data_IF_329116873736
#
_entry.id   IF_329116873736
#
_cell.length_a   1.000
_cell.length_b   1.000
_cell.length_c   1.000
_cell.angle_alpha   90.00
_cell.angle_beta   90.00
_cell.angle_gamma   90.00
#
_symmetry.space_group_name_H-M   'P 1'
#
loop_
_entity.id
_entity.type
_entity.pdbx_description
1 polymer ?
#
# COMPACT_ATOMS: atom_id res chain seq x y z
N UNK A 1 5.43 1.42 2.12
CA UNK A 1 6.37 0.95 1.34
C UNK A 1 7.49 1.38 1.58
N UNK A 2 8.89 0.87 1.28
CA UNK A 2 9.87 1.85 1.68
C UNK A 2 10.48 2.38 0.21
N UNK A 3 10.30 3.79 0.21
CA UNK A 3 10.19 4.67 -0.65
C UNK A 3 12.18 5.22 -1.50
N UNK A 4 12.96 4.80 -0.62
CA UNK A 4 14.33 4.96 -0.64
C UNK A 4 15.18 3.88 -0.01
N UNK A 5 16.34 3.43 -0.57
CA UNK A 5 17.14 2.53 -0.44
C UNK A 5 17.93 2.45 1.30
N UNK A 6 17.13 1.89 2.32
CA UNK A 6 17.25 2.02 3.09
C UNK A 6 17.52 1.14 4.21
N UNK A 7 17.88 1.03 5.63
CA UNK A 7 17.89 -0.20 6.08
C UNK A 7 16.45 -0.28 6.67
N UNK A 8 16.01 -1.66 6.94
CA UNK A 8 14.60 -1.93 7.04
C UNK A 8 14.29 -3.25 8.35
N UNK A 9 13.44 -3.40 8.98
CA UNK A 9 12.86 -4.32 9.55
C UNK A 9 11.58 -5.39 9.71
N UNK A 10 11.14 -4.52 8.64
CA UNK A 10 9.66 -5.64 7.51
C UNK A 10 10.13 -6.37 7.21
N UNK A 11 9.04 -8.03 7.45
CA UNK A 11 9.43 -8.83 6.04
C UNK A 11 8.74 -8.41 4.79
N UNK A 12 10.19 -9.04 3.69
CA UNK A 12 10.16 -8.09 2.80
C UNK A 12 8.56 -9.21 1.58
N UNK A 13 7.66 -8.90 1.45
CA UNK A 13 6.79 -9.30 0.21
C UNK A 13 6.60 -9.14 -1.20
N UNK A 14 7.69 -7.85 -1.88
CA UNK A 14 7.84 -7.50 -2.89
C UNK A 14 7.97 -6.43 -3.10
N UNK A 15 8.18 -5.34 -4.36
CA UNK A 15 8.83 -4.13 -4.60
C UNK A 15 7.33 -3.39 -5.50
N UNK A 16 7.36 -2.03 -5.36
CA UNK A 16 6.36 -1.16 -6.22
C UNK A 16 7.28 0.18 -6.68
N UNK A 17 6.02 0.39 -7.53
CA UNK A 17 6.99 1.61 -8.15
C UNK A 17 7.04 2.82 -7.84
N UNK A 18 7.97 3.42 -7.71
CA UNK A 18 8.17 5.03 -7.21
C UNK A 18 6.96 6.04 -6.19
N UNK A 19 6.98 6.43 -5.18
CA UNK A 19 5.70 6.89 -4.57
C UNK A 19 6.53 7.94 -3.72
N UNK A 20 7.74 8.76 -4.42
CA UNK A 20 8.64 9.45 -3.78
C UNK A 20 9.78 10.05 -4.92
N UNK A 21 9.73 11.44 -4.61
CA UNK A 21 10.46 11.97 -5.62
C UNK A 21 11.12 13.70 -4.84
N UNK A 22 12.67 13.14 -4.38
CA UNK A 22 13.28 13.94 -4.00
C UNK A 22 13.55 15.34 -4.96
N UNK A 23 13.91 15.50 -6.14
CA UNK A 23 13.79 16.19 -7.06
C UNK A 23 12.71 16.60 -7.63
N UNK A 24 11.50 16.48 -7.31
CA UNK A 24 10.45 16.82 -7.42
C UNK A 24 10.51 17.32 -8.78
N UNK A 25 10.86 16.53 -10.09
CA UNK A 25 10.97 16.83 -11.68
C UNK A 25 10.09 16.72 -12.31
N UNK A 26 9.07 15.10 -11.40
CA UNK A 26 7.63 14.74 -12.23
C UNK A 26 6.35 15.73 -11.54
N UNK A 27 5.51 15.98 -12.08
CA UNK A 27 4.27 16.98 -11.79
C UNK A 27 3.47 16.55 -11.08
N UNK A 28 3.14 15.33 -10.50
CA UNK A 28 2.56 15.11 -9.42
C UNK A 28 3.52 15.04 -7.91
N UNK A 29 4.76 15.33 -8.33
CA UNK A 29 5.64 15.70 -7.32
C UNK A 29 5.22 16.85 -6.94
N UNK A 30 5.21 18.10 -7.75
CA UNK A 30 5.10 19.14 -7.30
C UNK A 30 5.32 20.27 -5.88
N UNK A 31 3.78 19.76 -5.35
CA UNK A 31 3.91 20.23 -4.07
C UNK A 31 4.22 19.61 -3.22
N UNK A 32 4.71 18.27 -2.87
CA UNK A 32 5.60 17.35 -1.92
C UNK A 32 6.03 16.43 -2.47
N UNK A 33 7.34 15.85 -2.46
CA UNK A 33 8.24 14.88 -2.68
C UNK A 33 7.36 13.65 -2.46
N UNK A 34 6.41 13.58 -1.44
CA UNK A 34 5.88 12.70 -1.13
C UNK A 34 4.44 12.04 -2.46
N UNK A 35 4.09 11.38 -2.89
CA UNK A 35 3.12 11.09 -3.42
C UNK A 35 1.85 10.98 -2.70
N UNK A 36 1.92 10.47 -1.22
CA UNK A 36 0.70 10.21 -0.37
C UNK A 36 0.51 10.61 0.45
N UNK A 37 -1.07 11.02 0.60
CA UNK A 37 -1.15 12.36 2.52
C UNK A 37 -2.27 11.26 3.21
N UNK A 38 -1.92 11.92 4.71
CA UNK A 38 -2.61 10.59 5.74
C UNK A 38 -4.43 10.55 4.99
N UNK A 39 -4.88 9.76 5.58
CA UNK A 39 -5.44 8.91 5.46
C UNK A 39 -6.09 8.20 3.36
N UNK A 40 -4.81 8.48 3.19
CA UNK A 40 -4.90 8.19 1.64
C UNK A 40 -5.16 6.49 1.79
N UNK A 41 -5.81 5.95 0.21
CA UNK A 41 -5.82 4.32 0.38
C UNK A 41 -5.27 3.90 -0.56
N UNK A 42 -4.27 2.86 -0.72
CA UNK A 42 -3.50 2.18 -1.34
C UNK A 42 -4.14 1.19 -1.75
N UNK A 43 -3.90 0.42 -2.92
CA UNK A 43 -4.60 -0.75 -3.74
C UNK A 43 -3.49 -1.77 -4.57
N UNK A 44 -2.86 -2.52 -4.33
CA UNK A 44 -2.39 -3.52 -4.83
C UNK A 44 -2.63 -4.33 -5.99
N UNK A 45 -2.39 -4.15 -7.25
CA UNK A 45 -2.64 -5.58 -7.95
C UNK A 45 -1.16 -6.08 -8.51
N UNK A 46 -1.28 -7.25 -8.78
CA UNK A 46 -0.18 -8.07 -9.35
C UNK A 46 0.35 -7.66 -11.04
N UNK A 47 1.60 -7.77 -11.15
CA UNK A 47 2.45 -6.92 -12.26
C UNK A 47 3.94 -7.89 -12.44
N UNK A 48 4.03 -7.27 -13.63
CA UNK A 48 5.58 -8.27 -13.94
C UNK A 48 6.38 -7.24 -13.47
N UNK A 49 7.78 -7.65 -13.03
CA UNK A 49 9.17 -7.07 -12.65
C UNK A 49 9.55 -5.95 -13.70
N UNK A 50 9.17 -6.11 -15.19
CA UNK A 50 9.72 -5.83 -16.07
C UNK A 50 8.83 -4.15 -15.97
N UNK A 51 7.71 -4.45 -15.86
CA UNK A 51 6.54 -3.19 -15.83
C UNK A 51 7.00 -2.07 -14.63
N UNK A 52 7.29 -3.12 -13.43
CA UNK A 52 7.69 -2.00 -12.37
C UNK A 52 8.74 -0.99 -12.59
N UNK A 53 10.26 -1.77 -13.61
CA UNK A 53 11.25 -0.71 -13.71
C UNK A 53 11.02 -0.18 -14.94
N UNK A 54 10.00 -0.33 -16.19
CA UNK A 54 9.28 0.29 -17.03
C UNK A 54 8.75 1.74 -16.13
N UNK A 55 7.93 1.07 -15.44
CA UNK A 55 7.26 2.65 -14.47
C UNK A 55 7.88 3.27 -13.79
N UNK A 56 9.29 2.56 -13.20
CA UNK A 56 10.26 3.36 -12.77
C UNK A 56 10.82 4.26 -13.50
N UNK A 57 11.41 4.33 -14.92
CA UNK A 57 11.98 4.83 -15.73
C UNK A 57 11.23 6.07 -16.30
N UNK A 58 9.55 5.65 -16.47
CA UNK A 58 8.96 6.76 -16.87
C UNK A 58 8.44 8.02 -15.30
N UNK A 59 8.65 7.52 -14.39
CA UNK A 59 8.29 8.34 -13.20
C UNK A 59 10.02 9.17 -13.00
N UNK A 60 11.08 8.54 -13.34
CA UNK A 60 12.22 9.73 -12.81
C UNK A 60 13.03 10.22 -13.69
N UNK A 61 12.48 9.68 -15.04
CA UNK A 61 13.56 10.01 -16.52
C UNK A 61 12.51 11.00 -16.83
N UNK A 62 11.71 10.22 -18.11
CA UNK A 62 10.50 10.39 -18.91
C UNK A 62 9.88 11.93 -17.94
N UNK A 63 9.31 11.51 -16.55
CA UNK A 63 8.48 12.03 -15.95
C UNK A 63 6.61 12.25 -16.91
N UNK A 64 6.46 11.37 -17.58
CA UNK A 64 5.34 11.14 -18.19
C UNK A 64 3.99 9.84 -17.46
N UNK A 65 4.35 8.97 -16.52
CA UNK A 65 3.82 8.93 -16.06
C UNK A 65 2.53 8.79 -15.10
N UNK A 66 1.10 8.35 -15.77
CA UNK A 66 0.42 8.87 -14.85
C UNK A 66 -0.28 7.61 -13.72
N UNK A 67 -0.39 7.98 -12.57
CA UNK A 67 -0.92 7.35 -11.39
C UNK A 67 -2.27 7.26 -11.56
N UNK A 68 -3.07 5.90 -11.30
CA UNK A 68 -4.20 5.94 -11.02
C UNK A 68 -4.85 6.59 -9.67
N UNK A 69 -5.05 7.76 -9.33
CA UNK A 69 -5.41 8.13 -8.04
C UNK A 69 -7.11 8.85 -8.61
N UNK A 70 -7.68 7.91 -7.56
CA UNK A 70 -9.23 8.58 -7.77
C UNK A 70 -9.22 9.32 -6.02
N UNK A 71 -9.70 10.48 -6.40
CA UNK A 71 -10.01 11.75 -5.51
C UNK A 71 -11.62 11.06 -4.84
N UNK A 72 -11.74 10.82 -3.63
CA UNK A 72 -12.55 10.35 -2.96
C UNK A 72 -12.82 10.52 -1.30
N UNK A 73 -13.55 10.18 -0.29
CA UNK A 73 -13.50 10.60 0.63
C UNK A 73 -13.99 9.08 1.67
N UNK A 74 -13.42 9.42 2.71
CA UNK A 74 -13.59 8.49 4.32
C UNK A 74 -14.42 8.36 4.74
N UNK A 75 -15.41 8.38 5.45
CA UNK A 75 -16.61 8.44 6.38
C UNK A 75 -16.46 7.41 7.04
N UNK A 76 -16.20 8.18 8.53
CA UNK A 76 -15.77 7.19 9.72
C UNK A 76 -17.08 6.21 9.54
N UNK A 77 -18.53 7.02 9.77
CA UNK A 77 -19.63 6.10 9.80
C UNK A 77 -19.99 4.96 9.07
N UNK A 78 -19.59 4.80 7.56
CA UNK A 78 -19.79 4.36 7.11
C UNK A 78 -18.68 2.70 7.19
N UNK A 79 -17.18 3.32 7.31
CA UNK A 79 -16.55 2.07 8.29
C UNK A 79 -17.07 1.75 9.45
N UNK A 80 -17.56 2.33 9.91
CA UNK A 80 -18.08 1.53 11.77
C UNK A 80 -19.43 0.78 11.27
N UNK A 81 -20.28 1.24 10.21
CA UNK A 81 -21.20 0.62 9.45
C UNK A 81 -20.86 -0.65 9.32
N UNK A 82 -20.00 -0.49 8.59
CA UNK A 82 -19.48 -2.19 7.68
C UNK A 82 -18.24 -2.67 8.95
N UNK A 83 -17.52 -1.98 9.49
CA UNK A 83 -17.18 -3.18 11.11
C UNK A 83 -17.57 -4.08 11.81
N UNK A 84 -19.39 -3.08 11.80
CA UNK A 84 -20.15 -3.88 12.69
C UNK A 84 -20.99 -4.55 12.24
N UNK A 85 -21.08 -4.59 10.63
CA UNK A 85 -22.02 -5.45 10.29
C UNK A 85 -21.74 -7.00 10.63
N UNK A 86 -22.86 -7.97 10.95
CA UNK A 86 -22.83 -9.12 11.23
C UNK A 86 -21.19 -10.11 10.49
N UNK A 87 -21.45 -9.90 8.92
CA UNK A 87 -20.60 -10.54 8.47
C UNK A 87 -19.38 -10.31 8.56
N UNK A 88 -18.89 -9.64 8.51
CA UNK A 88 -17.45 -8.79 9.09
C UNK A 88 -17.15 -9.06 10.30
N UNK A 89 -18.27 -9.51 11.52
CA UNK A 89 -17.61 -9.72 12.89
C UNK A 89 -17.74 -11.08 12.82
N UNK A 90 -18.24 -11.52 11.94
CA UNK A 90 -18.39 -13.23 12.17
C UNK A 90 -16.89 -13.46 11.50
N UNK A 91 -17.05 -13.48 10.44
CA UNK A 91 -15.57 -13.29 9.62
C UNK A 91 -14.11 -13.22 10.54
N UNK A 92 -14.11 -11.81 10.89
CA UNK A 92 -12.80 -11.24 12.28
C UNK A 92 -12.64 -12.23 13.26
N UNK A 93 -14.09 -13.02 13.72
CA UNK A 93 -14.01 -13.92 15.09
C UNK A 93 -13.39 -15.04 14.49
N UNK A 94 -14.07 -15.90 13.23
CA UNK A 94 -13.15 -17.11 12.73
C UNK A 94 -11.88 -16.72 12.60
N UNK A 95 -11.64 -15.93 11.85
CA UNK A 95 -10.14 -15.48 11.46
C UNK A 95 -9.40 -15.29 12.84
N UNK A 96 -9.57 -15.13 13.85
CA UNK A 96 -8.88 -14.80 15.05
C UNK A 96 -8.63 -16.02 15.83
N UNK A 97 -9.77 -16.77 15.71
CA UNK A 97 -9.77 -18.23 16.42
C UNK A 97 -8.93 -19.31 15.34
N UNK A 98 -8.91 -19.68 14.24
CA UNK A 98 -7.97 -20.13 14.02
C UNK A 98 -6.35 -19.29 13.64
N UNK A 99 -6.17 -18.11 13.81
CA UNK A 99 -5.04 -17.52 14.14
C UNK A 99 -4.54 -17.93 15.52
N UNK A 100 -5.41 -17.91 16.43
CA UNK A 100 -4.90 -18.22 18.22
C UNK A 100 -4.45 -19.84 18.21
N UNK A 101 -5.31 -20.49 17.25
CA UNK A 101 -5.05 -22.31 17.37
C UNK A 101 -3.82 -22.30 16.28
N UNK A 102 -3.91 -21.68 15.48
CA UNK A 102 -1.68 -21.62 14.70
C UNK A 102 -0.71 -21.61 15.37
N UNK A 103 -0.89 -20.59 15.53
CA UNK A 103 -0.05 -19.79 16.88
C UNK A 103 0.38 -20.65 17.87
N UNK A 104 -0.42 -22.15 18.64
CA UNK A 104 -0.18 -22.30 19.48
C UNK A 104 1.04 -23.74 18.97
N UNK A 105 0.72 -23.70 17.55
CA UNK A 105 1.49 -24.82 16.85
C UNK A 105 2.68 -24.29 16.19
N UNK A 106 2.87 -23.14 15.81
CA UNK A 106 3.40 -22.55 15.16
C UNK A 106 5.09 -22.82 15.85
N UNK A 107 6.16 -22.95 14.77
CA UNK A 107 7.19 -23.00 15.20
C UNK A 107 8.07 -21.84 15.89
N UNK A 108 8.19 -22.16 17.27
CA UNK A 108 9.10 -20.55 18.15
C UNK A 108 10.59 -20.31 17.47
N UNK A 109 11.35 -19.79 16.78
CA UNK A 109 12.15 -18.90 16.18
C UNK A 109 13.25 -18.74 18.16
#
# INVERSE_FOLDING_TARGET
TYTTPTGGGYQLFGRTIPTFQFSQKHPLFKDSPFLYKSADRIRFFEVTEKDILDIFEHVHNKTDYQYQIKEDQILVKDYLSFYNSDEVQKGAREFQEKQKEATKTAPRL
#
